data_IF_204639705660
#
_entry.id   IF_204639705660
#
_cell.length_a   1.000
_cell.length_b   1.000
_cell.length_c   1.000
_cell.angle_alpha   90.00
_cell.angle_beta   90.00
_cell.angle_gamma   90.00
#
_symmetry.space_group_name_H-M   'P 1'
#
loop_
_entity.id
_entity.type
_entity.pdbx_description
1 polymer ?
#
# COMPACT_ATOMS: atom_id res chain seq x y z
N UNK A 1 -13.40 11.58 -1.76
CA UNK A 1 -14.19 11.58 -1.13
C UNK A 1 -15.21 12.64 -1.37
N UNK A 2 -16.74 12.29 -1.04
CA UNK A 2 -17.98 12.48 -0.70
C UNK A 2 -18.60 12.95 -0.02
N UNK A 3 -19.01 13.82 0.37
CA UNK A 3 -19.66 14.55 1.81
C UNK A 3 -19.44 13.29 2.86
N UNK A 4 -18.24 13.63 3.41
CA UNK A 4 -17.16 12.90 4.31
C UNK A 4 -17.16 11.30 4.38
N UNK A 5 -17.96 10.58 3.04
CA UNK A 5 -17.55 9.22 3.19
C UNK A 5 -16.72 8.72 1.86
N UNK A 6 -16.10 7.55 2.22
CA UNK A 6 -15.44 6.84 1.15
C UNK A 6 -16.76 6.96 -0.43
N UNK A 7 -15.64 7.63 -1.48
CA UNK A 7 -16.25 7.28 -2.71
C UNK A 7 -15.10 6.56 -3.64
N UNK A 8 -15.76 5.50 -3.51
CA UNK A 8 -15.19 4.59 -4.52
C UNK A 8 -15.06 4.21 -5.93
N UNK A 9 -14.62 4.01 -7.13
CA UNK A 9 -14.62 3.68 -8.55
C UNK A 9 -16.08 3.21 -8.57
N UNK A 10 -15.88 2.40 -7.64
CA UNK A 10 -17.72 1.78 -8.00
C UNK A 10 -19.16 2.62 -7.43
N UNK A 11 -18.85 3.53 -6.92
CA UNK A 11 -19.63 4.33 -6.37
C UNK A 11 -19.88 5.77 -7.31
N UNK A 12 -18.76 6.22 -7.69
CA UNK A 12 -18.57 7.13 -8.86
C UNK A 12 -18.90 6.57 -10.28
N UNK A 13 -18.77 5.42 -10.31
CA UNK A 13 -19.23 5.32 -11.86
C UNK A 13 -19.48 4.18 -12.10
N UNK A 14 -19.88 3.02 -11.80
CA UNK A 14 -20.70 1.44 -11.73
C UNK A 14 -22.09 1.97 -10.78
N UNK A 15 -22.04 2.06 -9.43
CA UNK A 15 -23.89 2.36 -8.99
C UNK A 15 -24.58 3.59 -10.13
N UNK A 16 -23.92 4.67 -10.53
CA UNK A 16 -24.67 5.05 -10.95
C UNK A 16 -25.71 5.22 -12.46
N UNK A 17 -24.75 4.12 -13.00
CA UNK A 17 -25.27 3.38 -14.50
C UNK A 17 -25.87 2.13 -14.34
N UNK A 18 -25.86 1.39 -13.64
CA UNK A 18 -26.28 0.09 -13.18
C UNK A 18 -27.55 -0.35 -14.15
N UNK A 19 -28.51 0.52 -14.03
CA UNK A 19 -29.63 0.40 -15.02
C UNK A 19 -29.73 0.47 -16.16
N UNK A 20 -28.57 0.69 -16.87
CA UNK A 20 -28.57 0.88 -18.72
C UNK A 20 -28.25 -0.56 -19.07
N UNK A 21 -29.16 -0.87 -20.08
CA UNK A 21 -29.45 -2.20 -20.69
C UNK A 21 -28.36 -3.04 -21.31
N UNK A 22 -27.16 -1.78 -22.06
CA UNK A 22 -25.87 -2.47 -22.27
C UNK A 22 -24.78 -2.68 -21.13
N UNK A 23 -24.98 -2.62 -19.97
CA UNK A 23 -23.99 -2.84 -18.94
C UNK A 23 -24.16 -3.87 -18.22
N UNK A 24 -23.49 -5.32 -18.22
CA UNK A 24 -24.17 -6.48 -17.54
C UNK A 24 -22.84 -6.61 -16.18
N UNK A 25 -23.11 -6.69 -15.03
CA UNK A 25 -22.05 -6.94 -13.99
C UNK A 25 -22.50 -8.06 -13.33
N UNK A 26 -21.64 -9.06 -13.11
CA UNK A 26 -21.50 -10.11 -12.51
C UNK A 26 -20.59 -10.20 -11.60
N UNK A 27 -21.31 -10.08 -10.07
CA UNK A 27 -20.53 -10.44 -8.63
C UNK A 27 -20.32 -11.90 -8.75
N UNK A 28 -19.43 -11.98 -7.66
CA UNK A 28 -19.20 -13.74 -7.06
C UNK A 28 -18.40 -14.06 -8.67
N UNK A 29 -17.39 -13.64 -9.41
CA UNK A 29 -17.64 -14.17 -10.83
C UNK A 29 -15.48 -14.08 -10.40
N UNK A 30 -15.40 -15.25 -10.39
CA UNK A 30 -14.12 -15.27 -10.35
C UNK A 30 -13.08 -15.89 -11.43
N UNK A 31 -12.31 -14.82 -12.16
CA UNK A 31 -11.80 -15.06 -13.81
C UNK A 31 -10.77 -16.14 -13.85
N UNK A 32 -10.65 -17.27 -14.73
CA UNK A 32 -9.51 -18.22 -14.56
C UNK A 32 -8.73 -17.91 -15.69
N UNK A 33 -8.84 -17.67 -16.47
CA UNK A 33 -8.27 -17.28 -17.86
C UNK A 33 -9.21 -16.64 -19.18
N UNK A 34 -8.21 -16.58 -20.27
CA UNK A 34 -8.64 -15.96 -21.28
C UNK A 34 -8.80 -17.44 -22.15
N UNK A 35 -9.61 -17.15 -23.04
CA UNK A 35 -9.60 -17.91 -23.97
C UNK A 35 -9.39 -17.19 -25.42
N UNK A 36 -8.21 -17.86 -25.96
CA UNK A 36 -7.27 -17.84 -26.64
C UNK A 36 -7.01 -18.61 -28.29
N UNK A 37 -7.50 -18.20 -29.07
CA UNK A 37 -7.48 -19.15 -30.61
C UNK A 37 -5.41 -19.46 -30.71
N UNK A 38 -5.54 -20.48 -30.57
CA UNK A 38 -3.25 -20.81 -31.08
C UNK A 38 -2.45 -20.05 -32.16
N UNK A 39 -3.98 -20.32 -33.32
CA UNK A 39 -3.20 -19.73 -34.23
C UNK A 39 -3.72 -18.31 -34.86
N UNK A 40 -4.44 -17.97 -34.72
CA UNK A 40 -4.94 -16.90 -34.62
C UNK A 40 -4.24 -15.62 -33.56
N UNK A 41 -4.17 -15.67 -32.71
CA UNK A 41 -3.74 -15.33 -31.18
C UNK A 41 -4.89 -14.24 -31.06
N UNK A 42 -6.07 -14.85 -31.47
CA UNK A 42 -7.74 -13.90 -30.92
C UNK A 42 -7.82 -14.27 -29.68
N UNK A 43 -7.75 -13.15 -29.01
CA UNK A 43 -8.99 -13.40 -27.66
C UNK A 43 -10.49 -13.23 -28.04
N UNK A 44 -11.20 -14.72 -27.39
CA UNK A 44 -12.51 -15.06 -27.85
C UNK A 44 -13.59 -14.78 -27.16
N UNK A 45 -12.88 -14.86 -25.72
CA UNK A 45 -13.84 -15.27 -24.26
C UNK A 45 -13.07 -15.27 -23.04
N UNK A 46 -13.64 -15.20 -22.18
CA UNK A 46 -13.03 -15.99 -20.45
C UNK A 46 -13.98 -16.54 -19.87
N UNK A 47 -13.51 -17.59 -19.40
CA UNK A 47 -13.60 -18.77 -18.42
C UNK A 47 -13.62 -18.17 -16.85
N UNK A 48 -14.79 -18.28 -16.40
CA UNK A 48 -15.23 -17.72 -14.55
C UNK A 48 -15.99 -19.13 -13.90
N UNK A 49 -15.54 -18.58 -12.63
CA UNK A 49 -16.10 -19.25 -11.92
C UNK A 49 -17.09 -18.59 -10.87
N UNK A 50 -18.50 -18.82 -10.75
CA UNK A 50 -19.47 -18.84 -10.12
C UNK A 50 -20.13 -19.43 -9.74
N UNK A 51 -20.58 -19.17 -7.90
CA UNK A 51 -21.04 -20.44 -7.17
C UNK A 51 -21.14 -21.86 -7.68
N UNK A 52 -19.64 -21.97 -7.49
CA UNK A 52 -18.76 -23.11 -7.40
C UNK A 52 -18.71 -23.65 -8.93
N UNK A 53 -19.49 -23.32 -9.93
CA UNK A 53 -19.52 -23.66 -11.55
C UNK A 53 -18.86 -22.67 -12.31
N UNK A 54 -18.08 -23.71 -13.20
CA UNK A 54 -17.42 -23.17 -14.37
C UNK A 54 -18.78 -22.16 -15.43
N UNK A 55 -18.52 -21.45 -15.64
CA UNK A 55 -18.93 -20.69 -16.96
C UNK A 55 -18.17 -19.76 -18.30
N UNK A 56 -18.20 -20.05 -19.55
CA UNK A 56 -17.74 -19.32 -20.75
C UNK A 56 -18.42 -18.20 -21.31
N UNK A 57 -17.93 -16.72 -21.15
CA UNK A 57 -18.40 -16.09 -22.17
C UNK A 57 -17.74 -15.68 -22.88
N UNK A 58 -18.55 -14.96 -23.99
CA UNK A 58 -17.60 -15.14 -25.34
C UNK A 58 -17.95 -13.80 -25.99
N UNK A 59 -16.41 -12.95 -26.19
CA UNK A 59 -16.26 -11.64 -26.62
C UNK A 59 -16.54 -12.02 -28.34
N UNK A 60 -17.29 -10.66 -28.97
CA UNK A 60 -17.46 -10.47 -30.25
C UNK A 60 -16.38 -9.66 -30.72
N UNK A 61 -15.78 -8.69 -29.77
CA UNK A 61 -14.87 -7.50 -30.32
C UNK A 61 -13.42 -7.81 -29.23
N UNK A 62 -13.44 -7.16 -28.09
CA UNK A 62 -12.65 -7.68 -27.09
C UNK A 62 -12.60 -8.24 -25.56
N UNK A 63 -11.45 -8.62 -25.06
CA UNK A 63 -11.42 -8.71 -23.55
C UNK A 63 -10.54 -7.81 -22.99
N UNK A 64 -11.10 -7.15 -22.04
CA UNK A 64 -10.06 -6.26 -21.95
C UNK A 64 -9.53 -6.65 -19.84
N UNK A 65 -8.27 -6.83 -19.74
CA UNK A 65 -7.95 -7.09 -18.48
C UNK A 65 -7.77 -5.87 -17.33
N UNK A 66 -8.98 -6.01 -16.19
CA UNK A 66 -8.86 -5.03 -15.34
C UNK A 66 -8.73 -6.05 -13.83
N UNK A 67 -7.98 -7.29 -13.26
CA UNK A 67 -7.66 -7.55 -12.55
C UNK A 67 -6.80 -6.99 -11.26
N UNK A 68 -6.03 -5.83 -11.84
CA UNK A 68 -5.07 -5.32 -10.66
C UNK A 68 -3.77 -5.83 -10.94
N UNK A 69 -2.59 -5.11 -10.57
CA UNK A 69 -1.29 -5.51 -10.87
C UNK A 69 -0.90 -6.62 -10.20
N UNK A 70 -1.12 -8.00 -9.36
CA UNK A 70 -1.15 -8.80 -8.87
C UNK A 70 -1.89 -10.12 -9.52
N UNK A 71 -2.95 -9.67 -9.94
CA UNK A 71 -4.05 -10.98 -10.51
C UNK A 71 -4.17 -10.82 -12.09
N UNK A 72 -3.94 -9.83 -13.16
CA UNK A 72 -3.44 -9.83 -13.91
C UNK A 72 -2.75 -10.90 -14.73
N UNK A 73 -1.44 -10.43 -13.96
CA UNK A 73 -0.32 -11.51 -14.53
C UNK A 73 -0.42 -13.23 -14.34
N UNK A 74 -1.24 -13.05 -13.07
CA UNK A 74 -1.65 -14.33 -12.60
C UNK A 74 -2.40 -15.28 -13.91
N UNK A 75 -3.81 -14.60 -13.85
CA UNK A 75 -4.52 -14.88 -15.31
C UNK A 75 -4.42 -15.18 -16.75
N UNK A 76 -3.22 -14.13 -16.96
CA UNK A 76 -2.54 -14.15 -17.89
C UNK A 76 -1.48 -14.95 -18.61
N UNK A 77 -0.85 -15.44 -17.32
CA UNK A 77 0.32 -16.99 -17.42
C UNK A 77 -0.75 -18.12 -17.21
N UNK A 78 -1.90 -18.30 -16.85
CA UNK A 78 -2.84 -19.11 -16.40
C UNK A 78 -3.41 -19.63 -17.81
N UNK A 79 -3.75 -18.08 -18.97
CA UNK A 79 -4.11 -18.77 -19.99
C UNK A 79 -3.07 -18.51 -21.38
N UNK A 80 -1.69 -18.75 -21.12
CA UNK A 80 -0.75 -19.27 -22.10
C UNK A 80 -0.13 -18.12 -21.80
N UNK A 81 0.01 -16.82 -21.39
CA UNK A 81 1.06 -15.87 -22.01
C UNK A 81 1.91 -15.52 -20.89
N UNK A 82 2.88 -15.51 -20.87
CA UNK A 82 4.25 -15.51 -20.17
C UNK A 82 5.39 -16.26 -19.99
N UNK A 83 6.41 -15.78 -19.13
CA UNK A 83 7.56 -16.27 -19.14
C UNK A 83 7.68 -18.01 -19.65
N UNK A 84 8.53 -18.11 -20.54
CA UNK A 84 8.12 -19.81 -20.58
C UNK A 84 9.05 -20.88 -19.65
N UNK A 85 9.87 -20.48 -18.76
CA UNK A 85 10.17 -20.91 -17.68
C UNK A 85 9.18 -20.86 -16.22
N UNK A 86 8.44 -20.49 -16.41
CA UNK A 86 7.29 -20.01 -15.15
C UNK A 86 6.18 -21.17 -15.76
N UNK A 87 5.27 -20.88 -17.08
CA UNK A 87 4.58 -21.85 -18.07
C UNK A 87 4.86 -23.28 -18.11
N UNK A 88 5.95 -23.61 -18.58
CA UNK A 88 6.74 -24.83 -17.96
C UNK A 88 6.31 -25.55 -16.90
N UNK A 89 7.48 -24.81 -16.18
CA UNK A 89 7.00 -25.12 -14.11
C UNK A 89 5.69 -26.02 -14.13
N UNK A 90 4.42 -25.17 -14.68
CA UNK A 90 3.13 -25.82 -14.31
C UNK A 90 2.81 -26.86 -15.55
N UNK A 91 3.56 -26.95 -16.69
CA UNK A 91 2.63 -27.63 -17.72
C UNK A 91 1.71 -26.79 -18.24
N UNK A 92 1.89 -25.39 -18.63
CA UNK A 92 1.06 -24.90 -19.15
C UNK A 92 0.90 -24.60 -20.54
N UNK A 93 0.28 -24.88 -21.86
CA UNK A 93 0.56 -24.69 -22.65
C UNK A 93 0.80 -23.25 -23.50
N UNK A 94 2.23 -22.70 -23.74
CA UNK A 94 2.84 -21.62 -24.24
C UNK A 94 2.18 -20.98 -25.63
N UNK A 95 1.45 -20.02 -25.13
CA UNK A 95 0.56 -19.19 -26.72
C UNK A 95 1.77 -18.64 -26.70
N UNK A 96 2.35 -17.16 -25.94
CA UNK A 96 2.90 -16.39 -26.16
C UNK A 96 4.05 -16.22 -24.96
N UNK A 97 5.18 -16.23 -25.57
CA UNK A 97 6.30 -15.80 -24.18
C UNK A 97 6.11 -14.37 -24.61
N UNK A 98 6.10 -13.93 -23.20
CA UNK A 98 6.01 -12.20 -22.24
C UNK A 98 6.75 -12.35 -21.26
N UNK A 99 7.29 -11.16 -20.81
CA UNK A 99 7.74 -10.54 -19.42
C UNK A 99 6.26 -10.49 -18.27
N UNK A 100 5.20 -11.02 -18.65
CA UNK A 100 4.30 -11.22 -17.69
C UNK A 100 4.50 -11.37 -16.13
N UNK A 101 4.62 -10.47 -15.28
CA UNK A 101 4.84 -10.67 -13.90
C UNK A 101 6.05 -10.13 -13.53
N UNK A 102 6.51 -10.06 -14.75
CA UNK A 102 7.92 -9.26 -14.18
C UNK A 102 8.06 -7.22 -13.69
N UNK A 103 8.84 -6.62 -13.31
CA UNK A 103 9.07 -5.40 -13.36
C UNK A 103 8.05 -5.09 -12.70
N UNK A 104 7.26 -5.41 -11.16
CA UNK A 104 6.70 -4.80 -10.20
C UNK A 104 7.34 -4.59 -9.21
N UNK A 105 6.83 -3.06 -9.07
CA UNK A 105 7.06 -1.78 -8.49
C UNK A 105 5.92 -1.46 -7.52
N UNK A 106 6.08 -0.62 -6.36
CA UNK A 106 5.77 -0.71 -5.10
C UNK A 106 6.62 0.53 -4.15
N UNK A 107 5.30 1.54 -4.07
CA UNK A 107 6.21 2.79 -2.92
C UNK A 107 6.27 1.92 -1.75
N UNK A 108 7.68 2.01 -1.45
CA UNK A 108 8.11 1.69 0.29
C UNK A 108 8.51 2.55 1.25
N UNK A 109 8.10 2.43 2.43
CA UNK A 109 8.08 3.74 3.25
C UNK A 109 8.76 3.19 5.00
N UNK A 110 9.37 4.52 5.12
CA UNK A 110 10.04 4.23 6.38
C UNK A 110 8.71 4.06 7.62
N UNK A 111 8.21 3.29 8.47
CA UNK A 111 7.43 3.16 8.73
C UNK A 111 7.86 3.40 10.41
N UNK A 112 6.53 3.59 11.34
CA UNK A 112 7.05 4.06 12.38
C UNK A 112 7.58 5.50 12.99
N UNK A 113 7.78 6.07 12.23
CA UNK A 113 8.35 7.82 12.20
C UNK A 113 8.18 8.61 13.06
N UNK A 114 8.00 8.32 14.22
CA UNK A 114 7.48 9.19 15.50
C UNK A 114 8.22 10.44 16.08
N UNK A 115 7.29 11.28 16.49
CA UNK A 115 7.57 12.43 16.94
C UNK A 115 6.71 12.92 17.78
N UNK A 116 7.02 13.13 18.97
CA UNK A 116 6.20 13.19 20.41
C UNK A 116 6.22 15.00 20.20
N UNK A 117 4.65 15.37 20.85
CA UNK A 117 5.14 16.94 20.79
C UNK A 117 3.87 16.85 22.21
N UNK A 118 3.89 18.11 22.91
CA UNK A 118 3.31 18.24 24.33
C UNK A 118 1.82 18.85 24.33
N UNK A 119 2.18 19.44 23.01
CA UNK A 119 0.31 19.72 22.57
C UNK A 119 -0.45 18.79 22.32
N UNK A 120 -2.09 18.69 22.90
CA UNK A 120 -2.75 17.54 22.82
C UNK A 120 -4.18 17.89 21.49
N UNK A 121 -3.23 17.98 20.67
CA UNK A 121 -3.92 17.92 19.37
C UNK A 121 -3.40 17.28 17.99
N UNK A 122 -3.03 15.71 18.52
CA UNK A 122 -2.54 14.67 17.91
C UNK A 122 -4.18 13.71 18.18
N UNK A 123 -4.46 12.80 17.03
CA UNK A 123 -5.52 12.11 16.57
C UNK A 123 -5.10 10.90 18.05
N UNK A 124 -5.85 10.81 18.95
CA UNK A 124 -5.32 9.95 20.25
C UNK A 124 -7.21 9.01 20.19
N UNK A 125 -7.03 7.47 20.31
CA UNK A 125 -8.27 7.03 20.57
C UNK A 125 -9.33 7.46 21.34
N UNK A 126 -8.67 7.21 22.75
CA UNK A 126 -9.31 7.54 23.79
C UNK A 126 -9.56 8.83 23.85
N UNK A 127 -9.27 10.33 23.55
CA UNK A 127 -10.14 11.49 23.00
C UNK A 127 -11.57 11.62 22.45
N UNK A 128 -11.61 10.30 21.52
CA UNK A 128 -12.96 10.02 20.68
C UNK A 128 -13.97 9.83 21.56
N UNK A 129 -15.58 10.02 21.71
CA UNK A 129 -16.51 10.43 22.15
C UNK A 129 -17.42 9.60 21.04
N UNK A 130 -18.01 8.13 20.78
CA UNK A 130 -18.20 7.37 19.63
C UNK A 130 -19.70 7.82 19.36
N UNK A 131 -20.54 8.27 20.40
CA UNK A 131 -22.06 8.42 20.29
C UNK A 131 -21.99 10.12 19.07
N UNK A 132 -21.81 11.26 19.91
CA UNK A 132 -21.44 12.51 19.59
C UNK A 132 -20.84 12.51 17.83
N UNK A 133 -19.89 12.06 18.11
CA UNK A 133 -19.12 11.98 16.86
C UNK A 133 -20.14 11.35 15.65
N UNK A 134 -20.50 10.51 15.57
CA UNK A 134 -21.51 9.66 15.11
C UNK A 134 -22.60 10.17 14.51
N UNK A 135 -22.96 10.86 15.71
CA UNK A 135 -24.21 11.88 15.25
C UNK A 135 -24.20 12.98 13.89
N UNK A 136 -22.96 13.36 14.56
CA UNK A 136 -22.59 15.05 13.31
C UNK A 136 -21.77 14.29 12.15
N UNK A 137 -21.57 13.30 11.96
CA UNK A 137 -21.22 12.53 10.56
C UNK A 137 -22.32 12.06 10.12
N UNK A 138 -23.41 11.29 10.40
CA UNK A 138 -24.54 10.75 10.07
C UNK A 138 -25.41 12.28 9.75
N UNK A 139 -25.61 13.46 10.34
CA UNK A 139 -26.56 14.02 10.32
C UNK A 139 -25.73 14.94 9.51
N UNK A 140 -24.79 15.70 9.96
CA UNK A 140 -24.07 16.84 9.14
C UNK A 140 -23.26 16.31 7.74
N UNK A 141 -22.35 14.91 7.94
CA UNK A 141 -21.48 14.89 6.97
C UNK A 141 -20.15 15.56 7.61
N UNK A 142 -20.22 16.11 8.78
CA UNK A 142 -18.86 16.52 9.53
C UNK A 142 -18.55 16.26 10.69
N UNK A 143 -17.46 16.23 11.61
CA UNK A 143 -16.75 15.74 12.68
C UNK A 143 -15.81 14.85 12.00
N UNK A 144 -15.41 14.55 13.37
CA UNK A 144 -13.58 13.86 13.21
C UNK A 144 -13.96 12.43 12.69
N UNK A 145 -15.07 11.79 12.53
CA UNK A 145 -15.22 10.48 11.62
C UNK A 145 -14.96 11.24 10.23
N UNK A 146 -15.14 12.24 9.32
CA UNK A 146 -14.43 12.78 8.15
C UNK A 146 -12.92 12.18 8.01
N UNK A 147 -12.34 12.29 8.84
CA UNK A 147 -11.31 12.36 8.85
C UNK A 147 -10.75 11.20 8.34
N UNK A 148 -9.36 10.70 7.32
CA UNK A 148 -8.74 9.77 6.54
C UNK A 148 -8.27 9.52 7.77
N UNK A 149 -7.83 9.76 8.64
CA UNK A 149 -7.47 9.23 9.99
C UNK A 149 -5.54 8.37 10.39
N UNK A 150 -5.26 8.70 8.64
CA UNK A 150 -3.71 8.49 8.81
C UNK A 150 -2.93 9.41 8.00
N UNK A 151 -3.24 9.86 6.66
CA UNK A 151 -2.36 10.66 5.79
C UNK A 151 -3.43 11.73 5.87
N UNK A 152 -2.36 13.27 6.39
CA UNK A 152 -3.18 14.14 6.78
C UNK A 152 -2.90 15.66 5.94
N UNK A 153 -1.49 15.19 5.43
CA UNK A 153 -0.50 16.05 4.94
C UNK A 153 0.15 15.35 3.82
N UNK A 154 0.73 15.87 2.97
CA UNK A 154 1.40 15.50 1.68
C UNK A 154 2.86 16.44 1.77
N UNK A 155 3.99 15.89 1.39
CA UNK A 155 5.11 16.75 0.28
C UNK A 155 5.80 15.98 -0.61
N UNK A 156 6.01 16.66 -1.51
CA UNK A 156 7.09 15.59 -2.52
C UNK A 156 8.16 16.70 -2.65
N UNK A 157 9.33 15.87 -2.47
CA UNK A 157 10.51 16.67 -1.92
C UNK A 157 11.20 15.76 -3.20
N UNK A 158 12.79 16.45 -3.31
CA UNK A 158 13.91 16.25 -4.23
C UNK A 158 14.66 16.04 -2.83
N UNK A 159 15.48 14.08 -3.37
CA UNK A 159 16.85 14.41 -2.21
C UNK A 159 17.74 14.52 -2.87
N UNK A 160 19.17 14.74 -2.83
CA UNK A 160 20.52 14.99 -3.26
C UNK A 160 20.76 13.99 -4.00
N UNK A 161 20.17 12.36 -4.08
CA UNK A 161 20.32 11.05 -5.18
C UNK A 161 19.11 11.74 -6.31
N UNK A 162 18.15 12.24 -6.17
CA UNK A 162 17.11 12.78 -6.73
C UNK A 162 17.10 13.51 -8.58
N UNK A 163 16.57 13.34 -9.24
CA UNK A 163 16.74 14.57 -10.62
C UNK A 163 16.15 15.69 -9.98
N UNK A 164 16.50 16.98 -10.09
CA UNK A 164 15.54 17.78 -9.99
C UNK A 164 14.08 18.19 -10.41
N UNK A 165 13.83 17.54 -12.01
CA UNK A 165 12.95 17.44 -12.73
C UNK A 165 11.59 16.69 -11.77
N UNK A 166 11.71 15.92 -11.13
CA UNK A 166 10.51 15.48 -10.65
C UNK A 166 11.15 14.64 -8.97
N UNK A 167 10.15 14.67 -8.22
CA UNK A 167 10.51 14.30 -6.92
C UNK A 167 10.56 13.07 -6.59
N UNK A 168 11.51 12.27 -5.94
CA UNK A 168 11.80 10.44 -5.34
C UNK A 168 11.70 10.24 -4.35
N UNK A 169 11.06 11.57 -3.44
CA UNK A 169 10.65 10.71 -2.11
C UNK A 169 9.11 11.85 -1.92
N UNK A 170 8.39 11.38 -1.30
CA UNK A 170 7.28 11.88 -0.53
C UNK A 170 6.91 11.83 0.87
N UNK A 171 6.52 13.01 1.32
CA UNK A 171 6.74 13.03 3.16
C UNK A 171 4.80 12.63 3.07
N UNK A 172 4.67 11.64 3.54
CA UNK A 172 2.84 11.31 4.09
C UNK A 172 2.91 11.43 5.61
N UNK A 173 2.53 12.85 6.49
CA UNK A 173 1.87 13.39 7.59
C UNK A 173 1.09 12.67 8.21
N UNK A 174 0.87 12.34 9.35
CA UNK A 174 -0.25 12.06 9.89
C UNK A 174 -0.18 12.48 11.59
N UNK A 175 -1.30 13.08 12.29
CA UNK A 175 -1.50 13.52 13.40
C UNK A 175 -1.39 12.38 14.15
N UNK A 176 -1.39 10.89 14.02
CA UNK A 176 -1.09 10.24 14.68
C UNK A 176 0.13 9.12 14.25
N UNK A 177 0.34 8.49 15.33
CA UNK A 177 1.43 7.33 15.08
C UNK A 177 0.88 5.50 15.89
N UNK A 178 1.80 4.96 16.13
CA UNK A 178 1.31 3.26 16.04
C UNK A 178 1.14 3.55 17.82
N UNK A 179 1.12 4.62 18.59
CA UNK A 179 0.83 4.52 20.00
C UNK A 179 -0.69 5.31 19.86
N UNK A 180 -1.21 5.90 18.81
CA UNK A 180 -2.35 6.32 18.84
C UNK A 180 -3.19 5.88 19.20
N UNK A 181 -3.43 4.63 19.19
CA UNK A 181 -4.52 3.36 19.93
C UNK A 181 -4.61 2.77 20.94
N UNK A 182 -3.66 3.02 21.61
CA UNK A 182 -2.85 1.99 22.74
C UNK A 182 -2.67 0.63 21.85
N UNK A 183 -2.49 0.18 20.92
CA UNK A 183 -2.51 -1.21 20.13
C UNK A 183 -3.65 -1.73 19.99
N UNK A 184 -4.72 -1.10 20.17
CA UNK A 184 -5.84 -2.07 19.71
C UNK A 184 -6.00 -2.23 18.34
N UNK A 185 -5.83 -2.00 17.53
CA UNK A 185 -5.84 -2.16 15.67
C UNK A 185 -4.45 -1.58 15.12
N UNK A 186 -4.06 -0.73 15.05
CA UNK A 186 -3.00 0.01 14.51
C UNK A 186 -1.98 -1.10 14.01
N UNK A 187 -1.33 -1.32 15.55
CA UNK A 187 -0.26 -2.65 15.54
C UNK A 187 -0.40 -3.93 14.72
N UNK A 188 -1.79 -4.32 14.88
CA UNK A 188 -2.28 -5.51 14.47
C UNK A 188 -2.15 -5.26 12.55
N UNK A 189 -2.62 -3.90 12.08
CA UNK A 189 -3.06 -3.93 10.67
C UNK A 189 -1.73 -3.48 10.30
N UNK A 190 -0.42 -3.22 10.80
CA UNK A 190 0.91 -2.42 10.34
C UNK A 190 1.71 -4.11 10.54
N UNK A 191 0.86 -5.31 10.63
CA UNK A 191 2.28 -6.48 11.06
C UNK A 191 3.29 -6.18 11.83
N UNK A 192 3.15 -5.43 13.07
CA UNK A 192 4.12 -5.32 14.17
C UNK A 192 3.82 -6.29 15.23
N UNK A 193 5.18 -6.60 15.63
CA UNK A 193 5.41 -8.04 16.34
C UNK A 193 5.15 -7.72 17.78
N UNK A 194 4.34 -8.53 18.84
CA UNK A 194 4.59 -7.71 20.20
C UNK A 194 5.63 -7.03 20.74
N UNK A 195 6.73 -8.00 20.34
CA UNK A 195 8.21 -7.52 21.09
C UNK A 195 8.22 -6.01 20.22
N UNK A 196 8.35 -5.93 19.43
CA UNK A 196 8.27 -4.15 18.96
C UNK A 196 7.77 -3.68 19.50
N UNK A 197 6.46 -3.71 19.38
CA UNK A 197 5.45 -2.99 19.60
C UNK A 197 5.93 -2.64 21.69
N UNK A 198 5.52 -3.18 22.12
CA UNK A 198 5.68 -3.36 23.73
C UNK A 198 7.01 -2.83 24.15
N UNK A 199 8.24 -2.94 23.70
CA UNK A 199 9.75 -2.48 23.83
C UNK A 199 9.25 -0.88 22.97
N UNK A 200 8.86 -0.18 21.91
CA UNK A 200 9.00 0.73 21.52
C UNK A 200 7.85 1.85 21.23
N UNK A 201 6.60 1.13 21.08
CA UNK A 201 5.20 2.32 20.73
C UNK A 201 4.32 2.30 22.23
N UNK A 202 4.38 1.03 23.31
CA UNK A 202 3.50 0.94 24.06
C UNK A 202 4.02 1.89 25.35
N UNK A 203 5.42 2.43 25.61
CA UNK A 203 5.49 3.10 26.60
C UNK A 203 5.17 4.66 26.56
N UNK A 204 4.88 4.71 25.17
CA UNK A 204 4.57 6.37 24.75
C UNK A 204 3.29 5.65 24.64
N UNK A 205 2.22 5.20 24.70
CA UNK A 205 0.98 4.67 24.72
C UNK A 205 0.01 6.11 24.82
N UNK A 206 -0.69 6.71 24.00
CA UNK A 206 -1.96 7.64 23.92
C UNK A 206 -1.31 9.30 24.40
N UNK A 207 0.23 9.30 24.06
CA UNK A 207 0.46 10.56 24.01
C UNK A 207 0.66 11.29 22.76
N UNK A 208 0.79 12.40 22.86
CA UNK A 208 0.19 13.25 21.65
C UNK A 208 2.14 12.83 20.45
N UNK A 209 1.65 12.79 19.10
CA UNK A 209 2.59 12.52 17.82
C UNK A 209 1.97 13.13 16.76
N UNK A 210 2.77 13.02 16.03
CA UNK A 210 2.94 13.21 14.51
C UNK A 210 4.12 11.99 14.22
N UNK A 211 3.78 11.83 12.80
CA UNK A 211 4.54 10.90 12.09
C UNK A 211 4.68 11.54 10.42
N UNK A 212 5.56 10.82 10.31
CA UNK A 212 6.25 11.75 8.82
C UNK A 212 6.95 10.51 8.29
N UNK A 213 6.26 9.92 7.07
CA UNK A 213 6.38 9.11 6.92
C UNK A 213 7.39 9.47 5.16
N UNK A 214 8.89 9.09 5.37
CA UNK A 214 9.10 9.37 3.78
C UNK A 214 9.02 7.77 2.88
N UNK A 215 8.24 8.08 1.69
CA UNK A 215 7.92 7.71 1.13
C UNK A 215 9.05 7.54 -0.31
N UNK A 216 9.04 6.08 -0.76
CA UNK A 216 10.26 6.19 -2.40
C UNK A 216 9.26 6.47 -3.28
N UNK A 217 9.19 7.35 -4.14
CA UNK A 217 8.62 6.93 -5.10
C UNK A 217 9.16 6.44 -6.50
N UNK A 218 10.22 6.78 -6.72
CA UNK A 218 11.08 6.25 -7.68
C UNK A 218 12.03 4.97 -7.51
N UNK A 219 11.64 3.96 -7.03
CA UNK A 219 12.44 2.76 -6.69
C UNK A 219 13.05 2.20 -7.75
N UNK A 220 14.48 2.20 -7.35
CA UNK A 220 14.84 1.24 -8.23
C UNK A 220 14.82 -0.05 -8.58
N UNK A 221 14.66 -0.79 -7.25
CA UNK A 221 14.41 -2.24 -7.22
C UNK A 221 13.21 -2.67 -8.04
N UNK A 222 13.18 -4.02 -8.36
CA UNK A 222 12.13 -4.77 -9.36
C UNK A 222 11.94 -6.06 -8.91
N UNK A 223 10.38 -6.08 -8.09
CA UNK A 223 10.07 -7.22 -8.00
C UNK A 223 9.38 -8.25 -9.26
N UNK A 224 8.89 -9.16 -8.98
CA UNK A 224 7.72 -10.33 -9.54
C UNK A 224 6.20 -10.85 -8.72
N UNK A 225 5.31 -11.33 -9.77
CA UNK A 225 4.59 -11.81 -9.48
C UNK A 225 4.65 -13.39 -10.35
N UNK A 226 4.28 -14.54 -9.81
CA UNK A 226 4.71 -15.78 -10.23
C UNK A 226 3.47 -16.47 -10.13
N UNK A 227 3.69 -17.92 -10.28
CA UNK A 227 2.34 -19.16 -10.30
C UNK A 227 2.82 -19.52 -9.29
N UNK A 228 1.64 -20.21 -8.19
CA UNK A 228 2.43 -21.17 -7.29
C UNK A 228 2.08 -22.53 -7.55
N UNK A 229 0.49 -22.50 -8.17
CA UNK A 229 -0.09 -23.41 -8.72
C UNK A 229 -1.03 -23.06 -10.07
N UNK A 230 -1.17 -24.01 -11.00
CA UNK A 230 -2.54 -24.43 -11.82
C UNK A 230 -3.79 -23.81 -11.55
N UNK A 231 -3.91 -24.47 -10.17
CA UNK A 231 -5.11 -23.86 -9.41
C UNK A 231 -5.50 -22.29 -9.03
N UNK A 232 -6.73 -21.66 -10.18
CA UNK A 232 -7.30 -20.17 -10.28
C UNK A 232 -7.23 -19.72 -8.52
N UNK A 233 -7.29 -20.37 -7.80
CA UNK A 233 -8.18 -20.02 -6.76
C UNK A 233 -6.83 -20.07 -5.15
N UNK A 234 -5.93 -20.52 -5.92
CA UNK A 234 -4.55 -20.05 -5.56
C UNK A 234 -3.91 -18.95 -5.29
N UNK A 235 -3.63 -18.14 -4.39
CA UNK A 235 -2.82 -16.75 -4.72
C UNK A 235 -1.08 -16.82 -5.54
N UNK A 236 -1.07 -16.16 -6.28
CA UNK A 236 0.08 -15.84 -7.27
C UNK A 236 1.17 -15.60 -5.82
N UNK A 237 2.60 -16.45 -6.10
CA UNK A 237 3.65 -15.69 -5.08
C UNK A 237 4.16 -14.33 -5.48
N UNK A 238 4.12 -13.40 -4.70
CA UNK A 238 4.56 -12.23 -5.06
C UNK A 238 6.32 -12.11 -4.12
N UNK A 239 6.96 -11.15 -5.14
CA UNK A 239 7.98 -10.87 -4.31
C UNK A 239 8.36 -9.37 -5.02
N UNK A 240 8.12 -8.23 -3.79
CA UNK A 240 8.44 -6.94 -4.44
C UNK A 240 9.77 -6.90 -4.18
N UNK A 241 10.64 -7.30 -4.01
CA UNK A 241 12.33 -7.38 -4.11
C UNK A 241 12.58 -5.73 -3.48
N UNK A 242 12.10 -5.53 -1.90
CA UNK A 242 12.68 -4.09 -2.08
C UNK A 242 14.01 -4.16 -1.38
N UNK A 243 14.55 -2.85 -1.89
CA UNK A 243 15.75 -2.74 -1.13
C UNK A 243 16.83 -3.62 -1.88
N UNK A 244 16.61 -4.19 -2.60
CA UNK A 244 17.65 -5.03 -3.81
C UNK A 244 18.66 -3.58 -4.53
N UNK A 245 18.20 -2.37 -4.99
CA UNK A 245 18.98 -1.74 -5.26
C UNK A 245 19.46 -0.56 -4.16
N UNK A 246 21.10 -0.24 -3.61
CA UNK A 246 20.91 0.38 -2.57
C UNK A 246 21.02 1.85 -2.60
N UNK A 247 20.75 2.49 -3.70
CA UNK A 247 19.84 3.92 -3.32
C UNK A 247 18.47 3.72 -3.39
N UNK A 248 17.91 2.72 -3.38
CA UNK A 248 16.49 2.94 -2.54
C UNK A 248 16.84 3.18 -1.44
N UNK A 249 17.42 2.58 -0.38
CA UNK A 249 17.79 3.01 0.85
C UNK A 249 18.14 4.13 1.22
N UNK A 250 19.07 4.48 0.57
CA UNK A 250 20.18 5.74 0.08
C UNK A 250 18.84 7.27 0.75
N UNK A 251 18.00 6.90 -0.33
CA UNK A 251 17.04 8.05 -0.75
C UNK A 251 16.27 7.55 0.57
N UNK A 252 15.52 7.01 1.20
CA UNK A 252 14.87 7.08 2.43
C UNK A 252 15.54 7.68 3.89
N UNK A 253 17.34 6.98 3.58
CA UNK A 253 17.82 7.39 4.61
C UNK A 253 17.91 9.12 4.57
N UNK A 254 18.11 9.38 4.03
CA UNK A 254 18.05 11.15 3.11
C UNK A 254 16.74 11.98 3.86
N UNK A 255 15.92 10.86 3.73
CA UNK A 255 14.06 11.26 3.89
C UNK A 255 13.97 11.30 5.76
N UNK A 256 14.56 10.12 6.46
CA UNK A 256 14.79 10.28 7.62
C UNK A 256 15.09 11.68 8.30
N UNK A 257 16.53 12.07 7.94
CA UNK A 257 17.06 13.12 7.78
C UNK A 257 15.91 14.57 8.07
N UNK A 258 15.88 14.42 6.54
CA UNK A 258 14.92 15.62 6.30
C UNK A 258 13.61 15.54 7.13
N UNK A 259 13.31 14.45 7.66
CA UNK A 259 12.21 14.66 8.35
C UNK A 259 12.69 15.27 9.73
N UNK A 260 13.41 14.65 10.44
CA UNK A 260 14.28 15.26 11.45
C UNK A 260 14.50 16.85 11.55
N UNK A 261 15.36 17.33 10.71
CA UNK A 261 15.05 18.52 10.32
C UNK A 261 13.49 19.55 10.06
N UNK A 262 12.79 18.63 9.48
CA UNK A 262 11.79 19.67 9.49
C UNK A 262 10.91 19.54 11.03
N UNK A 263 10.73 18.78 11.52
CA UNK A 263 10.71 18.50 13.09
C UNK A 263 10.91 19.84 13.80
N UNK A 264 12.56 19.87 13.47
CA UNK A 264 12.86 20.61 14.22
C UNK A 264 12.90 22.13 13.95
N UNK A 265 11.98 22.28 12.84
CA UNK A 265 11.98 23.99 12.27
C UNK A 265 11.47 24.53 13.06
N UNK A 266 11.25 26.35 13.04
CA UNK A 266 11.13 27.52 13.60
C UNK A 266 9.39 26.72 13.78
N UNK A 267 8.98 26.44 12.78
CA UNK A 267 7.12 26.65 12.44
C UNK A 267 6.81 25.34 13.73
N UNK A 268 7.48 24.20 14.00
CA UNK A 268 7.30 23.39 14.41
C UNK A 268 7.68 23.41 15.83
N UNK A 269 8.50 24.40 16.18
CA UNK A 269 9.30 24.82 17.85
C UNK A 269 7.40 24.58 18.67
N UNK A 270 6.59 25.44 18.67
CA UNK A 270 6.00 25.82 19.09
C UNK A 270 4.59 24.54 19.50
N UNK A 271 4.89 23.61 19.26
CA UNK A 271 4.22 21.97 19.61
C UNK A 271 5.44 21.01 20.58
N UNK A 272 6.41 21.59 20.20
CA UNK A 272 7.92 20.74 21.36
C UNK A 272 7.85 19.47 20.88
N UNK A 273 8.31 19.71 19.57
CA UNK A 273 8.55 18.26 19.00
C UNK A 273 10.09 17.51 19.16
N UNK A 274 9.80 16.03 19.65
CA UNK A 274 11.05 15.19 19.73
C UNK A 274 10.77 14.45 19.13
N UNK A 275 11.98 13.31 18.36
CA UNK A 275 11.88 12.44 17.92
C UNK A 275 11.60 11.42 18.80
N UNK A 276 11.28 10.13 18.50
CA UNK A 276 11.29 9.32 19.47
C UNK A 276 12.46 8.72 19.20
N UNK A 277 13.21 8.39 20.41
CA UNK A 277 14.54 7.70 20.65
C UNK A 277 14.54 6.42 21.25
N UNK A 278 13.45 5.86 21.53
CA UNK A 278 13.42 4.64 22.12
C UNK A 278 13.80 3.40 20.82
N UNK A 279 14.98 2.96 20.80
CA UNK A 279 15.68 2.31 19.28
C UNK A 279 14.95 0.90 19.46
N UNK A 280 14.98 0.91 18.06
CA UNK A 280 14.28 -1.00 17.55
C UNK A 280 15.22 -2.05 18.24
N UNK A 281 14.53 -2.40 19.11
CA UNK A 281 15.57 -3.91 18.93
C UNK A 281 16.63 -4.52 18.75
N UNK A 282 16.38 -4.84 17.07
CA UNK A 282 17.36 -4.89 16.01
C UNK A 282 18.21 -4.22 15.51
N UNK A 283 17.98 -2.69 16.06
CA UNK A 283 18.74 -1.83 15.37
C UNK A 283 20.00 -1.24 16.99
N UNK A 284 19.24 -1.56 17.87
CA UNK A 284 19.64 -1.39 19.20
C UNK A 284 21.71 -0.80 19.33
N UNK A 285 22.43 -2.06 18.44
CA UNK A 285 23.27 -1.96 18.30
C UNK A 285 24.51 -0.73 17.48
N UNK A 286 22.90 0.46 16.73
CA UNK A 286 23.57 1.23 16.21
C UNK A 286 23.34 2.64 16.63
N UNK A 287 24.48 3.79 17.05
CA UNK A 287 23.81 5.16 17.46
C UNK A 287 22.95 5.58 16.91
N UNK A 288 21.74 6.03 17.86
CA UNK A 288 20.55 6.76 17.34
C UNK A 288 20.81 7.92 16.45
N UNK A 289 20.23 7.81 15.29
CA UNK A 289 20.28 9.10 14.44
C UNK A 289 21.58 8.87 13.33
N UNK A 290 22.00 7.97 13.19
CA UNK A 290 23.24 7.33 12.32
C UNK A 290 22.55 6.92 10.92
N UNK A 291 23.31 6.79 9.81
CA UNK A 291 23.15 6.30 8.74
C UNK A 291 22.73 4.59 9.03
N UNK A 292 23.48 4.22 9.92
CA UNK A 292 23.21 2.75 10.32
C UNK A 292 21.98 2.21 10.94
N UNK A 293 21.73 3.34 11.68
CA UNK A 293 20.50 3.28 12.25
C UNK A 293 19.14 3.36 11.33
N UNK A 294 18.89 5.12 10.57
CA UNK A 294 17.97 4.61 9.60
C UNK A 294 17.45 3.82 8.98
N UNK A 295 18.94 3.28 8.39
CA UNK A 295 19.10 2.13 7.50
C UNK A 295 18.57 0.41 8.44
N UNK A 296 18.78 0.15 9.58
CA UNK A 296 18.19 -0.55 10.14
C UNK A 296 16.73 -0.24 10.39
N UNK A 297 16.61 0.88 10.52
CA UNK A 297 15.00 1.09 10.72
C UNK A 297 14.03 1.33 9.88
N UNK A 298 14.68 1.37 8.88
CA UNK A 298 13.77 1.44 7.29
C UNK A 298 13.44 0.04 7.09
N UNK A 299 14.49 -0.94 7.15
CA UNK A 299 14.54 -2.58 6.68
C UNK A 299 13.75 -3.14 7.91
N UNK A 300 13.23 -2.92 8.90
CA UNK A 300 12.48 -3.49 10.03
C UNK A 300 11.21 -3.33 9.81
#
# INVERSE_FOLDING_TARGET
IRRGSRCSTSKAFLRPIRSRRNIHISLNSHATRILINPTTMKAFGVEFVRAGRKHVIIARKEVIMTAGAINTPQILMLSGIGPRKELNKFKIPILKELAVGENLQDHVGMGGFTFLVNKPVSIVQQRFQAFPMTMQYIMNAKGPMTTLGGVEGLAFVNTKYGNRSWPDLQFHMAPASVNSDNGARVRKVLGLTDRLYNTVYRPIANRDVFTLIPLLLRPKSRGWVRLRSKNPFVSPAINANYFDHPDDIKILVEGAKMGVRIAEAQAFKQFGPRVHRIPFPNCSKFRFGSDEYWECHIRT
#
